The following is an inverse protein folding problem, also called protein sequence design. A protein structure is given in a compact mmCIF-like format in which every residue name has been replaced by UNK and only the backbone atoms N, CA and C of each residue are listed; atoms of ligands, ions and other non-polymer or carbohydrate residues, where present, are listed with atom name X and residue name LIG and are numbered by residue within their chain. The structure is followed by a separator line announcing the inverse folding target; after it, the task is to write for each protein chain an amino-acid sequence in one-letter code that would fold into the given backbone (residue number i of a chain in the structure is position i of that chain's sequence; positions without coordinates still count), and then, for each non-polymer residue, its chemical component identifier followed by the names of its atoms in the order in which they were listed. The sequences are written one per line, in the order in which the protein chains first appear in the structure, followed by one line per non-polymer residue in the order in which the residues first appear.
data_IF_511454924464
#
_entry.id   IF_511454924464
#
_cell.length_a   1.000
_cell.length_b   1.000
_cell.length_c   1.000
_cell.angle_alpha   90.00
_cell.angle_beta   90.00
_cell.angle_gamma   90.00
#
_symmetry.space_group_name_H-M   'P 1'
#
loop_
_entity.id
_entity.type
_entity.pdbx_description
1 polymer ?
#
# COMPACT_ATOMS: atom_id res chain seq x y z
N UNK A 1 14.26 -14.45 -39.43
CA UNK A 1 13.36 -14.08 -38.69
C UNK A 1 12.02 -14.82 -38.97
N UNK A 2 11.17 -14.83 -37.44
CA UNK A 2 10.22 -15.45 -37.65
C UNK A 2 9.30 -14.83 -38.27
N UNK A 3 8.59 -16.22 -38.88
CA UNK A 3 6.95 -16.16 -39.87
C UNK A 3 5.78 -15.37 -39.19
N UNK A 4 6.22 -13.89 -38.99
CA UNK A 4 5.14 -13.28 -38.57
C UNK A 4 4.54 -12.60 -39.30
N UNK A 5 3.26 -12.84 -39.23
CA UNK A 5 1.81 -12.82 -40.78
C UNK A 5 1.32 -11.84 -40.64
N UNK A 6 0.68 -11.20 -41.30
CA UNK A 6 -0.23 -9.53 -40.65
C UNK A 6 -1.66 -10.06 -40.64
N UNK A 7 -2.18 -9.18 -40.34
CA UNK A 7 -3.84 -9.04 -40.09
C UNK A 7 -4.30 -9.43 -41.19
N UNK A 8 -5.34 -10.28 -41.95
CA UNK A 8 -5.80 -10.37 -43.20
C UNK A 8 -6.78 -9.30 -43.18
N UNK A 9 -6.97 -8.74 -44.09
CA UNK A 9 -8.01 -7.90 -44.31
C UNK A 9 -10.05 -8.43 -44.41
N UNK A 10 -9.42 -9.68 -45.08
CA UNK A 10 -10.33 -10.46 -45.00
C UNK A 10 -11.33 -11.47 -43.85
N UNK A 11 -10.56 -11.54 -43.22
CA UNK A 11 -11.03 -12.07 -42.11
C UNK A 11 -10.86 -10.93 -40.73
N UNK A 12 -11.03 -9.43 -41.27
CA UNK A 12 -11.14 -8.40 -40.74
C UNK A 12 -12.63 -8.19 -40.96
N UNK A 13 -13.00 -8.26 -42.29
CA UNK A 13 -14.21 -8.11 -42.66
C UNK A 13 -15.13 -9.64 -42.49
N UNK A 14 -14.82 -10.69 -42.37
CA UNK A 14 -15.34 -11.63 -41.92
C UNK A 14 -15.89 -11.21 -39.80
N UNK A 15 -14.78 -10.99 -39.59
CA UNK A 15 -15.29 -10.06 -38.08
C UNK A 15 -16.14 -9.63 -37.80
N UNK A 16 -16.44 -8.27 -38.73
CA UNK A 16 -17.24 -7.32 -38.99
C UNK A 16 -18.81 -8.01 -39.03
N UNK A 17 -18.44 -8.50 -39.82
CA UNK A 17 -19.64 -9.63 -40.12
C UNK A 17 -20.73 -10.40 -39.20
N UNK A 18 -19.64 -11.22 -38.90
CA UNK A 18 -20.37 -11.31 -37.58
C UNK A 18 -20.59 -11.08 -36.26
N UNK A 19 -19.86 -9.69 -36.08
CA UNK A 19 -20.27 -9.15 -35.03
C UNK A 19 -21.82 -7.95 -34.99
N UNK A 20 -22.02 -7.77 -36.25
CA UNK A 20 -22.74 -7.28 -37.13
C UNK A 20 -23.83 -8.25 -36.82
N UNK A 21 -24.28 -9.60 -36.90
CA UNK A 21 -25.35 -10.46 -36.81
C UNK A 21 -25.53 -10.77 -35.68
N UNK A 22 -24.69 -10.64 -34.83
CA UNK A 22 -25.35 -10.71 -33.08
C UNK A 22 -25.56 -9.67 -32.41
N UNK A 23 -27.19 -9.86 -32.00
CA UNK A 23 -27.91 -8.39 -31.49
C UNK A 23 -27.39 -8.59 -30.30
N UNK A 24 -26.78 -9.22 -29.61
CA UNK A 24 -26.03 -9.30 -28.04
C UNK A 24 -24.55 -7.93 -27.97
N UNK A 25 -24.52 -8.21 -29.22
CA UNK A 25 -22.81 -7.69 -29.97
C UNK A 25 -23.11 -6.23 -29.35
N UNK A 26 -24.32 -5.17 -30.42
CA UNK A 26 -24.95 -4.66 -30.91
C UNK A 26 -25.70 -3.78 -29.58
N UNK A 27 -26.15 -5.03 -28.83
CA UNK A 27 -26.35 -3.76 -27.05
C UNK A 27 -25.60 -3.59 -26.41
N UNK A 28 -24.67 -4.69 -26.35
CA UNK A 28 -23.10 -4.44 -25.71
C UNK A 28 -21.88 -3.13 -25.85
N UNK A 29 -22.01 -3.29 -27.69
CA UNK A 29 -21.63 -2.20 -27.78
C UNK A 29 -22.03 -0.96 -27.42
N UNK A 30 -23.48 -0.55 -27.82
CA UNK A 30 -23.73 0.70 -27.52
C UNK A 30 -23.70 1.20 -26.02
N UNK A 31 -23.99 0.04 -25.46
CA UNK A 31 -23.72 0.81 -23.66
C UNK A 31 -22.47 0.70 -23.44
N UNK A 32 -21.47 0.24 -23.91
CA UNK A 32 -20.03 0.56 -23.22
C UNK A 32 -19.23 1.60 -24.18
N UNK A 33 -19.69 1.73 -25.55
CA UNK A 33 -19.52 3.25 -26.32
C UNK A 33 -20.04 4.26 -25.28
N UNK A 34 -20.99 4.12 -24.67
CA UNK A 34 -21.94 5.47 -24.20
C UNK A 34 -21.71 5.79 -23.07
N UNK A 35 -21.69 4.52 -21.88
CA UNK A 35 -21.00 4.80 -20.90
C UNK A 35 -19.96 4.47 -20.13
N UNK A 36 -19.06 3.64 -21.33
CA UNK A 36 -17.86 3.39 -20.57
C UNK A 36 -18.22 1.30 -20.12
N UNK A 37 -16.76 0.67 -20.43
CA UNK A 37 -16.96 -0.68 -20.40
C UNK A 37 -16.99 -1.07 -18.37
N UNK A 38 -16.58 -0.42 -17.57
CA UNK A 38 -17.10 -0.67 -16.47
C UNK A 38 -18.42 -0.68 -15.95
N UNK A 39 -19.30 0.66 -16.34
CA UNK A 39 -20.57 0.93 -16.47
C UNK A 39 -21.40 0.27 -16.68
N UNK A 40 -20.91 -0.47 -18.42
CA UNK A 40 -21.99 -1.45 -18.69
C UNK A 40 -22.08 -2.60 -18.37
N UNK A 41 -20.90 -3.43 -17.63
CA UNK A 41 -20.45 -4.63 -17.11
C UNK A 41 -21.04 -4.62 -15.77
N UNK A 42 -21.42 -3.42 -15.18
CA UNK A 42 -22.21 -3.33 -13.74
C UNK A 42 -23.23 -4.58 -13.61
N UNK A 43 -23.13 -5.35 -12.58
CA UNK A 43 -24.20 -6.13 -12.57
C UNK A 43 -25.21 -5.76 -11.24
N UNK A 44 -26.50 -5.25 -11.32
CA UNK A 44 -27.28 -4.65 -10.59
C UNK A 44 -27.65 -5.59 -9.19
N UNK A 45 -27.37 -7.44 -9.37
CA UNK A 45 -27.76 -7.93 -8.33
C UNK A 45 -26.27 -8.63 -7.68
N UNK A 46 -25.23 -8.58 -8.18
CA UNK A 46 -23.95 -8.48 -7.76
C UNK A 46 -24.03 -7.40 -6.49
N UNK A 47 -23.73 -6.14 -6.75
CA UNK A 47 -24.83 -4.40 -5.81
C UNK A 47 -25.08 -5.23 -4.54
N UNK A 48 -26.32 -5.59 -4.78
CA UNK A 48 -27.22 -6.05 -3.92
C UNK A 48 -26.99 -7.48 -2.68
N UNK A 49 -25.80 -7.80 -3.59
CA UNK A 49 -25.10 -9.30 -2.29
C UNK A 49 -24.18 -8.69 -1.71
N UNK A 50 -23.05 -8.06 -2.30
CA UNK A 50 -22.25 -7.25 -1.73
C UNK A 50 -22.51 -6.13 -0.55
N UNK A 51 -23.21 -6.63 0.58
CA UNK A 51 -23.55 -5.77 1.57
C UNK A 51 -22.07 -4.74 2.17
N UNK A 52 -23.01 -3.43 2.59
CA UNK A 52 -21.63 -2.94 3.78
C UNK A 52 -21.86 -3.43 5.24
N UNK A 53 -22.40 -4.48 5.36
CA UNK A 53 -22.31 -4.83 7.00
C UNK A 53 -21.33 -6.17 7.56
N UNK A 54 -20.59 -5.75 8.55
CA UNK A 54 -19.66 -7.04 8.93
C UNK A 54 -19.99 -7.35 10.23
N UNK A 55 -19.44 -9.05 10.50
CA UNK A 55 -19.74 -8.98 11.50
C UNK A 55 -18.63 -8.87 13.18
N UNK A 56 -17.80 -8.53 12.15
CA UNK A 56 -16.37 -7.72 12.87
C UNK A 56 -16.26 -6.66 12.10
N UNK A 57 -15.81 -5.69 12.48
CA UNK A 57 -15.55 -3.89 12.41
C UNK A 57 -14.96 -3.47 13.47
N UNK A 58 -13.87 -2.63 12.75
CA UNK A 58 -12.88 -1.65 13.59
C UNK A 58 -13.48 -0.46 13.22
N UNK A 59 -13.44 0.56 14.69
CA UNK A 59 -14.12 1.55 14.24
C UNK A 59 -12.69 2.46 13.90
N UNK A 60 -12.35 3.09 12.97
CA UNK A 60 -11.24 3.87 12.49
C UNK A 60 -11.68 5.33 12.65
N UNK A 61 -10.33 6.20 12.57
CA UNK A 61 -10.14 7.67 12.75
C UNK A 61 -11.09 8.29 10.95
N UNK A 62 -11.04 9.31 11.15
CA UNK A 62 -11.10 10.26 9.87
C UNK A 62 -10.33 9.67 8.68
N UNK A 63 -11.30 9.48 7.49
CA UNK A 63 -10.30 9.09 6.58
C UNK A 63 -9.56 9.82 5.88
N UNK A 64 -8.49 9.13 5.32
CA UNK A 64 -7.07 9.83 4.66
C UNK A 64 -7.10 10.37 3.33
N UNK A 65 -6.39 11.07 2.74
CA UNK A 65 -6.45 11.49 1.38
C UNK A 65 -4.97 11.31 0.88
N UNK A 66 -4.27 10.42 -0.21
CA UNK A 66 -3.01 10.31 -0.30
C UNK A 66 -3.07 11.52 -1.54
N UNK A 67 -3.60 12.14 -2.14
CA UNK A 67 -4.35 12.84 -3.74
C UNK A 67 -3.81 12.26 -4.58
N UNK A 68 -2.86 12.70 -5.25
CA UNK A 68 -2.21 12.51 -6.96
C UNK A 68 -0.52 12.30 -6.15
N UNK A 69 -0.29 11.44 -5.28
CA UNK A 69 0.75 10.37 -4.94
C UNK A 69 1.00 8.99 -5.00
N UNK A 70 1.83 8.10 -4.68
CA UNK A 70 1.53 7.11 -4.95
C UNK A 70 2.78 6.72 -3.53
N UNK A 71 2.19 7.48 -2.45
CA UNK A 71 1.86 7.05 -0.81
C UNK A 71 1.08 5.94 -0.34
N UNK A 72 0.33 5.06 -1.45
CA UNK A 72 -0.30 4.24 -0.96
C UNK A 72 0.01 3.53 0.54
N UNK A 73 0.94 2.93 0.15
CA UNK A 73 1.90 1.79 1.38
C UNK A 73 2.15 2.71 2.42
N UNK A 74 2.17 3.92 2.35
CA UNK A 74 2.40 4.62 3.83
C UNK A 74 1.39 5.01 4.68
N UNK A 75 0.32 5.34 3.51
CA UNK A 75 -1.20 6.06 4.54
C UNK A 75 -1.29 4.55 5.08
N UNK A 76 -1.57 3.26 4.08
CA UNK A 76 -2.00 2.28 4.92
C UNK A 76 -1.44 2.04 6.20
N UNK A 77 -0.14 1.85 5.84
CA UNK A 77 0.79 1.52 7.03
C UNK A 77 0.46 2.29 8.66
N UNK A 78 0.46 3.76 8.17
CA UNK A 78 -0.14 4.71 9.22
C UNK A 78 -1.17 4.87 9.75
N UNK A 79 -2.14 4.48 8.85
CA UNK A 79 -3.54 4.20 9.35
C UNK A 79 -3.62 3.03 10.20
N UNK A 80 -2.81 1.93 10.04
CA UNK A 80 -2.86 0.75 11.07
C UNK A 80 -2.33 1.22 12.18
N UNK A 81 -1.32 1.92 12.16
CA UNK A 81 -0.86 2.26 13.29
C UNK A 81 -1.40 3.49 14.37
N UNK A 82 -2.11 4.22 13.57
CA UNK A 82 -2.85 5.38 14.05
C UNK A 82 -4.27 4.95 15.00
N UNK A 83 -5.12 3.24 14.13
CA UNK A 83 -6.11 2.86 14.92
C UNK A 83 -5.39 2.70 16.42
N UNK A 84 -4.12 2.30 16.61
CA UNK A 84 -3.72 0.85 17.90
C UNK A 84 -3.45 2.79 18.56
N UNK A 85 -2.75 3.49 17.90
CA UNK A 85 -2.53 4.66 18.91
C UNK A 85 -3.77 5.56 19.73
N UNK A 86 -4.91 5.65 18.60
CA UNK A 86 -5.75 6.06 19.35
C UNK A 86 -6.87 5.91 20.32
N UNK A 87 -7.00 4.09 20.14
CA UNK A 87 -7.16 3.15 21.11
C UNK A 87 -6.64 3.15 22.24
N UNK A 88 -5.08 3.49 22.36
CA UNK A 88 -4.08 2.98 23.80
C UNK A 88 -4.75 4.31 24.08
N UNK A 89 -4.62 5.34 23.50
CA UNK A 89 -5.12 6.89 24.44
C UNK A 89 -6.37 7.38 24.39
N UNK A 90 -7.01 6.88 23.87
CA UNK A 90 -8.62 7.02 23.92
C UNK A 90 -8.75 8.58 22.98
N UNK A 91 -8.48 8.62 22.01
CA UNK A 91 -7.86 9.98 21.01
C UNK A 91 -9.55 9.73 19.88
N UNK A 92 -10.23 10.96 19.68
CA UNK A 92 -11.44 11.04 18.95
C UNK A 92 -10.83 11.12 17.79
N UNK A 93 -9.71 11.56 17.30
CA UNK A 93 -9.24 11.25 15.73
C UNK A 93 -7.88 11.74 16.15
N UNK A 94 -6.86 11.05 15.19
CA UNK A 94 -5.24 11.58 14.64
C UNK A 94 -5.40 11.29 13.45
N UNK A 95 -4.09 11.92 13.41
CA UNK A 95 -3.19 11.55 11.93
C UNK A 95 -2.01 11.77 12.11
N UNK A 96 -1.24 10.87 11.82
CA UNK A 96 0.49 10.78 11.69
C UNK A 96 0.49 11.42 9.50
N UNK A 97 1.87 12.44 9.85
CA UNK A 97 2.40 12.92 8.89
C UNK A 97 3.51 11.77 7.51
N UNK A 98 2.57 11.79 6.81
CA UNK A 98 2.85 10.83 5.91
C UNK A 98 4.07 11.45 5.11
N UNK A 99 3.96 13.13 5.22
CA UNK A 99 4.82 13.69 4.21
C UNK A 99 6.15 13.66 4.87
N UNK A 100 6.41 13.55 6.30
CA UNK A 100 7.70 12.97 7.07
C UNK A 100 8.34 11.97 6.72
N UNK A 101 7.35 10.73 6.08
CA UNK A 101 8.05 9.54 6.38
C UNK A 101 8.23 9.73 4.35
N UNK A 102 7.60 10.64 3.89
CA UNK A 102 7.87 10.74 2.36
C UNK A 102 9.35 11.41 2.04
N UNK A 103 9.36 12.75 2.90
CA UNK A 103 11.16 12.93 2.94
C UNK A 103 12.03 12.39 2.89
N UNK A 104 12.30 11.18 3.95
CA UNK A 104 12.92 9.89 4.23
C UNK A 104 13.20 9.48 3.60
N UNK A 105 12.40 8.68 2.59
CA UNK A 105 12.15 7.82 1.58
C UNK A 105 12.71 8.45 0.22
N UNK A 106 12.22 9.87 -0.11
CA UNK A 106 12.96 10.31 -0.99
C UNK A 106 14.49 10.19 -1.07
N UNK A 107 15.00 10.85 0.31
CA UNK A 107 16.46 10.57 0.64
C UNK A 107 16.81 9.29 0.59
N UNK A 108 16.59 8.39 1.35
CA UNK A 108 17.05 7.07 1.36
C UNK A 108 16.99 6.61 0.44
N UNK A 109 15.95 6.39 -0.70
CA UNK A 109 15.43 5.41 -2.16
C UNK A 109 16.93 6.80 -2.96
N UNK A 110 17.32 7.64 -3.06
CA UNK A 110 18.20 8.18 -3.41
C UNK A 110 19.73 7.66 -3.27
N UNK A 111 19.81 7.94 -1.44
CA UNK A 111 21.17 6.79 -1.15
C UNK A 111 21.26 5.39 -1.57
N UNK A 112 20.26 4.93 -1.93
CA UNK A 112 20.59 3.60 -2.08
C UNK A 112 20.43 3.51 -3.74
N UNK A 113 19.78 4.06 -4.69
CA UNK A 113 19.70 3.92 -5.66
C UNK A 113 21.44 4.49 -6.81
N UNK A 114 21.74 5.42 -5.94
CA UNK A 114 23.48 5.48 -5.90
C UNK A 114 24.77 4.18 -5.06
N UNK A 115 24.10 3.82 -4.41
CA UNK A 115 24.80 2.21 -3.68
C UNK A 115 24.81 1.24 -5.01
N UNK A 116 23.40 1.22 -4.96
CA UNK A 116 23.24 -0.06 -6.06
C UNK A 116 24.06 0.65 -7.60
N UNK A 117 23.89 1.66 -7.88
CA UNK A 117 24.88 1.92 -9.02
C UNK A 117 26.50 1.55 -8.83
N UNK A 118 27.03 1.90 -7.54
CA UNK A 118 28.38 1.45 -7.02
C UNK A 118 28.66 0.04 -7.36
N UNK A 119 27.59 -0.41 -6.83
CA UNK A 119 28.06 -1.87 -6.81
C UNK A 119 27.56 -2.27 -8.01
N UNK A 120 27.30 -1.89 -8.72
CA UNK A 120 27.02 -2.58 -10.04
C UNK A 120 27.39 -1.36 -11.45
N UNK A 121 28.79 -1.07 -11.14
CA UNK A 121 29.08 -0.22 -12.31
C UNK A 121 29.86 -1.20 -13.39
N UNK A 122 30.51 -2.53 -13.45
CA UNK A 122 30.70 -3.16 -14.13
C UNK A 122 29.68 -4.03 -14.90
N UNK A 123 27.98 -3.32 -14.57
CA UNK A 123 27.05 -4.25 -15.15
C UNK A 123 26.55 -3.64 -16.88
N UNK A 124 27.12 -4.32 -17.59
CA UNK A 124 26.36 -3.36 -19.02
C UNK A 124 24.94 -2.38 -18.68
N UNK A 125 24.81 -1.28 -19.69
CA UNK A 125 23.79 -0.32 -19.14
C UNK A 125 22.47 -1.00 -19.34
N UNK A 126 22.54 -2.00 -20.36
CA UNK A 126 21.45 -2.92 -21.36
C UNK A 126 21.57 -4.00 -20.75
N UNK A 127 21.86 -4.50 -19.27
CA UNK A 127 21.50 -5.62 -18.49
C UNK A 127 20.30 -5.31 -17.63
N UNK A 128 19.74 -6.38 -17.22
CA UNK A 128 18.18 -6.47 -17.10
C UNK A 128 18.46 -5.97 -15.37
N UNK A 129 19.77 -6.43 -14.59
CA UNK A 129 19.92 -5.71 -13.51
C UNK A 129 19.65 -4.47 -12.91
N UNK A 130 20.53 -3.27 -14.07
CA UNK A 130 20.77 -2.42 -14.49
C UNK A 130 19.48 -1.43 -14.82
N UNK A 131 18.66 -2.16 -15.92
CA UNK A 131 17.39 -1.93 -16.33
C UNK A 131 16.21 -1.71 -14.63
N UNK A 132 16.33 -3.14 -14.16
CA UNK A 132 15.74 -3.05 -13.11
C UNK A 132 15.95 -1.73 -11.60
N UNK A 133 16.80 -1.50 -11.48
CA UNK A 133 17.91 -0.70 -10.38
C UNK A 133 17.53 0.49 -11.31
N UNK A 134 17.68 1.23 -12.58
CA UNK A 134 17.58 2.55 -13.02
C UNK A 134 15.87 2.69 -13.68
N UNK A 135 14.99 1.59 -13.48
CA UNK A 135 13.76 1.88 -13.59
C UNK A 135 12.73 3.01 -13.16
N UNK A 136 13.07 3.41 -11.87
CA UNK A 136 12.62 4.25 -10.79
C UNK A 136 13.22 4.85 -9.52
N UNK A 137 14.66 5.41 -9.28
CA UNK A 137 15.50 5.48 -8.62
C UNK A 137 15.29 6.07 -6.97
N UNK A 138 13.94 7.01 -7.25
CA UNK A 138 13.44 7.13 -6.12
C UNK A 138 11.59 7.28 -6.31
N UNK A 139 11.16 6.73 -7.20
CA UNK A 139 9.90 6.58 -7.21
C UNK A 139 9.03 6.44 -5.75
N UNK A 140 7.66 6.94 -6.21
CA UNK A 140 6.82 7.21 -5.15
C UNK A 140 6.39 5.63 -4.26
N UNK A 141 5.94 4.65 -5.08
CA UNK A 141 5.80 3.23 -4.41
C UNK A 141 7.04 2.59 -3.46
N UNK A 142 5.93 1.82 -2.55
CA UNK A 142 6.99 1.23 -1.28
C UNK A 142 6.08 -0.07 -0.77
N UNK A 143 6.42 -0.87 -0.08
CA UNK A 143 6.39 -2.05 0.72
C UNK A 143 6.32 -1.87 2.20
N UNK A 144 5.39 -2.59 3.01
CA UNK A 144 5.68 -2.58 4.38
C UNK A 144 6.85 -2.52 4.98
N UNK A 145 8.34 -3.19 4.51
CA UNK A 145 9.36 -3.86 5.12
C UNK A 145 10.14 -2.14 4.69
N UNK A 146 9.72 -1.15 3.82
CA UNK A 146 10.14 0.24 3.45
C UNK A 146 9.70 1.19 4.45
N UNK A 147 8.50 1.02 4.86
CA UNK A 147 7.71 1.60 5.87
C UNK A 147 8.61 1.31 7.11
N UNK A 148 8.80 0.14 7.68
CA UNK A 148 9.18 -0.58 8.76
C UNK A 148 10.20 0.40 8.93
N UNK A 149 11.46 0.51 7.82
CA UNK A 149 13.05 0.50 7.95
C UNK A 149 12.99 2.42 8.55
N UNK A 150 12.20 3.09 7.73
CA UNK A 150 11.84 4.36 7.67
C UNK A 150 11.29 4.66 9.03
N UNK A 151 10.36 4.21 9.79
CA UNK A 151 10.40 4.28 11.21
C UNK A 151 11.11 3.71 12.16
N UNK A 152 11.75 2.74 11.85
CA UNK A 152 12.97 2.27 12.60
C UNK A 152 14.12 3.52 12.92
N UNK A 153 13.77 4.15 11.82
CA UNK A 153 15.47 4.89 11.54
C UNK A 153 15.29 6.31 12.00
N UNK A 154 14.10 6.74 12.14
CA UNK A 154 13.10 8.19 11.82
C UNK A 154 12.49 8.53 12.41
N UNK A 155 11.71 7.66 13.19
CA UNK A 155 10.74 7.58 14.36
C UNK A 155 9.34 8.30 13.29
N UNK A 156 8.25 8.84 13.95
CA UNK A 156 7.30 8.87 13.73
C UNK A 156 6.63 10.47 13.99
N UNK A 157 5.94 11.52 13.34
CA UNK A 157 5.03 12.67 14.03
C UNK A 157 4.18 12.59 13.59
N UNK A 158 2.94 13.13 14.15
CA UNK A 158 1.79 14.06 13.91
C UNK A 158 1.58 14.91 13.06
N UNK A 159 0.44 14.79 11.89
CA UNK A 159 0.42 15.18 10.73
C UNK A 159 0.26 17.15 10.77
N UNK A 160 0.06 17.27 12.27
CA UNK A 160 0.36 18.55 12.48
C UNK A 160 2.02 19.41 12.69
N UNK A 161 2.83 18.26 13.41
CA UNK A 161 4.47 18.61 13.50
C UNK A 161 4.86 18.82 11.98
N UNK A 162 4.30 18.50 11.41
CA UNK A 162 4.80 18.38 9.84
C UNK A 162 3.73 18.02 8.79
N UNK A 163 2.86 19.26 7.93
CA UNK A 163 1.69 18.84 6.96
C UNK A 163 1.86 18.81 5.89
N UNK A 164 0.91 18.54 4.77
CA UNK A 164 0.94 18.44 3.98
C UNK A 164 1.51 19.39 2.94
N UNK A 165 2.66 19.54 1.79
CA UNK A 165 3.13 20.51 0.88
C UNK A 165 2.23 20.10 -0.57
N UNK A 166 2.59 21.15 -1.15
CA UNK A 166 1.80 21.31 -2.63
C UNK A 166 2.49 20.06 -3.36
N UNK A 167 3.68 19.60 -3.04
CA UNK A 167 4.50 18.80 -3.86
C UNK A 167 4.27 17.02 -3.02
N UNK A 168 4.10 16.79 -2.09
CA UNK A 168 3.31 16.07 -1.04
C UNK A 168 1.96 15.41 -1.99
N UNK A 169 1.14 16.40 -1.94
CA UNK A 169 -0.18 16.20 -2.85
C UNK A 169 -0.42 15.75 -4.26
N UNK A 170 0.94 16.12 -4.55
CA UNK A 170 1.09 15.97 -6.22
C UNK A 170 2.58 15.63 -6.22
N UNK A 171 2.97 14.57 -6.61
CA UNK A 171 4.34 13.84 -6.45
C UNK A 171 5.25 14.23 -7.66
N UNK A 172 4.49 13.70 -9.22
CA UNK A 172 4.92 13.82 -10.08
C UNK A 172 6.05 14.46 -10.57
N UNK A 173 6.05 15.79 -10.15
CA UNK A 173 6.63 16.74 -10.85
C UNK A 173 8.14 16.61 -9.96
N UNK A 174 8.09 16.47 -8.78
CA UNK A 174 8.87 16.32 -8.08
C UNK A 174 9.82 15.05 -8.44
N UNK A 175 9.58 13.84 -8.58
CA UNK A 175 9.91 12.97 -8.71
C UNK A 175 10.34 12.77 -9.98
N UNK A 176 9.81 13.10 -10.75
CA UNK A 176 10.30 13.38 -12.24
C UNK A 176 11.92 14.12 -12.64
N UNK A 177 12.00 15.12 -11.41
CA UNK A 177 13.33 16.32 -11.70
C UNK A 177 14.28 15.47 -10.76
N UNK A 178 13.81 14.86 -9.60
CA UNK A 178 14.48 14.23 -8.17
C UNK A 178 15.71 13.10 -9.26
N UNK A 179 14.73 12.20 -10.13
CA UNK A 179 14.53 11.03 -10.98
C UNK A 179 15.65 11.03 -12.04
N UNK A 180 15.87 12.41 -12.88
CA UNK A 180 16.57 12.44 -13.57
C UNK A 180 17.68 13.56 -12.96
N UNK A 181 17.98 13.94 -12.03
CA UNK A 181 19.19 14.33 -11.38
C UNK A 181 19.91 13.32 -10.68
N UNK A 182 19.08 11.93 -9.94
CA UNK A 182 19.94 10.73 -9.93
C UNK A 182 20.35 10.22 -11.26
N UNK A 183 19.83 9.96 -11.89
CA UNK A 183 20.25 9.33 -13.41
C UNK A 183 21.54 10.13 -13.98
N UNK A 184 21.57 11.40 -14.29
CA UNK A 184 22.80 12.24 -13.89
C UNK A 184 24.18 11.81 -12.99
N UNK A 185 23.53 11.87 -11.47
CA UNK A 185 24.74 11.62 -10.83
C UNK A 185 25.38 10.13 -11.05
N UNK A 186 24.42 8.83 -11.39
CA UNK A 186 24.27 7.73 -11.69
C UNK A 186 25.35 7.32 -13.28
N UNK A 187 25.12 8.36 -14.14
CA UNK A 187 26.46 8.45 -15.49
C UNK A 187 27.75 9.23 -14.73
N UNK A 188 27.39 10.09 -14.42
CA UNK A 188 28.77 10.91 -13.88
C UNK A 188 29.96 9.75 -13.33
N UNK A 189 29.08 8.82 -11.97
CA UNK A 189 29.41 7.78 -11.11
C UNK A 189 30.80 6.81 -11.99
N UNK A 190 29.62 6.34 -12.61
CA UNK A 190 29.73 4.97 -14.05
C UNK A 190 31.11 5.90 -14.87
N UNK A 191 31.07 6.66 -15.66
CA UNK A 191 31.95 7.69 -16.45
C UNK A 191 33.48 7.85 -15.90
N UNK A 192 33.34 8.19 -14.40
CA UNK A 192 34.73 8.23 -13.31
C UNK A 192 35.27 6.86 -13.35
N UNK A 193 34.17 5.89 -13.04
CA UNK A 193 34.50 4.65 -12.93
C UNK A 193 35.59 3.65 -14.29
N UNK A 194 35.14 4.28 -15.27
CA UNK A 194 35.38 3.79 -16.26
C UNK A 194 36.78 4.64 -16.86
N UNK A 195 36.96 5.97 -16.26
CA UNK A 195 38.32 6.62 -16.27
C UNK A 195 39.22 6.23 -15.06
N UNK A 196 39.28 5.17 -14.26
CA UNK A 196 39.65 4.79 -13.40
C UNK A 196 39.42 5.31 -12.12
N UNK A 197 38.60 6.08 -12.05
CA UNK A 197 38.48 7.00 -10.20
C UNK A 197 38.24 5.71 -9.54
N UNK A 198 39.03 5.71 -8.12
CA UNK A 198 38.90 4.70 -7.00
C UNK A 198 37.54 4.84 -6.33
N UNK A 199 37.02 3.32 -5.97
CA UNK A 199 35.59 2.91 -5.48
C UNK A 199 35.44 4.08 -4.56
N UNK A 200 36.33 4.55 -3.33
CA UNK A 200 36.71 5.61 -2.48
C UNK A 200 36.21 6.85 -2.86
N UNK A 201 36.86 7.05 -3.87
CA UNK A 201 36.43 8.20 -4.70
C UNK A 201 35.02 8.86 -5.33
N UNK A 202 34.31 7.83 -5.57
CA UNK A 202 33.24 7.75 -6.06
C UNK A 202 31.90 8.14 -5.06
N UNK A 203 32.36 7.07 -4.03
CA UNK A 203 31.93 7.14 -3.14
C UNK A 203 32.07 8.92 -2.08
N UNK A 204 33.07 9.86 -1.87
CA UNK A 204 33.10 10.93 -1.96
C UNK A 204 32.26 11.80 -2.62
N UNK A 205 32.03 11.38 -3.62
CA UNK A 205 31.39 11.86 -5.12
C UNK A 205 29.78 11.91 -4.81
N UNK A 206 28.93 10.69 -4.66
CA UNK A 206 28.11 10.51 -4.09
C UNK A 206 27.52 10.97 -3.27
N UNK A 207 28.20 11.15 -1.91
CA UNK A 207 28.08 11.80 -0.82
C UNK A 207 27.88 13.46 -1.04
N UNK A 208 28.51 13.88 -1.77
CA UNK A 208 28.16 15.67 -2.55
C UNK A 208 26.81 15.83 -2.86
N UNK A 209 27.14 14.90 -3.60
CA UNK A 209 25.81 14.87 -4.54
C UNK A 209 24.34 14.15 -3.78
N UNK A 210 24.16 14.07 -2.32
CA UNK A 210 23.49 13.39 -1.87
C UNK A 210 23.21 15.03 -0.98
N UNK A 211 23.86 16.26 -0.79
CA UNK A 211 23.43 17.40 -0.20
C UNK A 211 22.58 18.07 -1.64
N UNK A 212 22.80 17.73 -2.56
CA UNK A 212 22.08 18.64 -4.27
C UNK A 212 20.87 17.96 -3.30
N UNK A 213 20.49 16.02 -3.33
CA UNK A 213 19.21 15.95 -2.91
C UNK A 213 18.86 15.78 -2.12
N UNK A 214 19.24 16.30 -0.80
CA UNK A 214 18.93 16.92 0.64
C UNK A 214 18.02 18.46 0.32
N UNK A 215 18.91 19.19 -0.66
CA UNK A 215 18.00 20.55 -0.99
C UNK A 215 17.10 20.57 -2.19
N UNK A 216 17.15 19.67 -2.69
CA UNK A 216 15.92 19.53 -3.51
C UNK A 216 14.91 19.14 -3.08
N UNK A 217 14.83 17.76 -1.62
CA UNK A 217 13.51 17.20 -1.40
C UNK A 217 13.60 18.55 -0.24
N UNK A 218 14.18 19.28 1.12
CA UNK A 218 14.36 20.20 1.32
C UNK A 218 12.98 21.16 0.77
N UNK A 219 13.59 21.83 -0.60
CA UNK A 219 12.63 22.69 -1.38
C UNK A 219 11.56 22.26 -1.73
N UNK A 220 11.05 20.76 -2.06
CA UNK A 220 9.85 20.97 -2.57
C UNK A 220 8.67 20.16 -1.32
N UNK A 221 9.42 19.92 -0.08
CA UNK A 221 8.39 19.42 0.89
C UNK A 221 8.67 19.79 2.37
N UNK A 222 9.50 21.13 2.50
CA UNK A 222 9.85 21.52 3.55
C UNK A 222 11.48 20.58 4.31
N UNK A 223 11.30 21.46 5.31
CA UNK A 223 12.51 20.60 6.35
C UNK A 223 11.90 19.79 7.16
N UNK A 224 12.07 18.30 7.43
CA UNK A 224 11.51 17.91 8.76
C UNK A 224 11.91 18.31 9.73
N UNK A 225 10.63 18.25 11.37
CA UNK A 225 11.25 18.86 12.31
C UNK A 225 12.40 17.97 12.65
N UNK A 226 13.19 18.42 13.87
CA UNK A 226 14.10 17.46 14.94
C UNK A 226 13.56 17.04 15.86
N UNK A 227 12.74 18.32 16.69
CA UNK A 227 11.74 18.10 17.49
C UNK A 227 10.45 19.27 17.40
N UNK A 228 9.40 18.38 17.94
CA UNK A 228 7.74 19.46 17.93
C UNK A 228 7.05 18.94 18.77
N UNK A 229 6.39 20.24 19.04
CA UNK A 229 5.38 20.27 20.50
C UNK A 229 4.05 19.22 20.14
N UNK A 230 3.69 18.50 21.07
CA UNK A 230 2.30 17.57 20.91
C UNK A 230 1.20 17.63 21.82
N UNK A 231 0.13 17.85 21.33
CA UNK A 231 -0.79 18.23 21.78
C UNK A 231 -2.39 17.32 21.49
N UNK A 232 -3.24 16.29 22.03
CA UNK A 232 -3.41 15.61 21.35
C UNK A 232 -4.98 15.61 22.94
N UNK A 233 -5.90 15.75 22.60
CA UNK A 233 -7.82 15.47 23.54
C UNK A 233 -7.80 14.02 23.38
N UNK A 234 -8.57 13.66 24.66
CA UNK A 234 -8.99 12.25 25.01
C UNK A 234 -10.41 12.55 23.87
N UNK A 235 -11.16 11.62 24.19
CA UNK A 235 -12.56 11.48 23.27
C UNK A 235 -13.16 12.04 24.80
N UNK A 236 -14.71 12.12 24.65
CA UNK A 236 -15.90 12.48 25.52
C UNK A 236 -16.26 11.42 26.38
N UNK A 237 -15.99 10.38 25.56
CA UNK A 237 -16.76 9.21 25.51
C UNK A 237 -15.64 8.16 26.64
N UNK A 238 -15.97 8.53 27.82
CA UNK A 238 -15.65 7.46 28.86
C UNK A 238 -17.47 6.72 29.21
N UNK A 239 -17.29 5.51 28.52
CA UNK A 239 -18.26 4.90 28.87
C UNK A 239 -17.81 3.72 29.69
N UNK A 240 -17.90 4.46 30.99
CA UNK A 240 -17.98 4.52 32.19
C UNK A 240 -19.19 2.99 32.31
N UNK A 241 -18.78 1.71 32.13
CA UNK A 241 -20.09 1.02 32.39
C UNK A 241 -20.68 1.15 33.39
N UNK A 242 -21.24 1.96 34.10
CA UNK A 242 -22.22 2.20 35.15
C UNK A 242 -24.02 1.77 34.15
N UNK A 243 -24.81 1.50 34.26
CA UNK A 243 -26.01 0.69 33.98
C UNK A 243 -26.47 2.48 34.71
N UNK A 244 -26.79 2.91 33.84
CA UNK A 244 -27.93 4.25 34.45
C UNK A 244 -29.28 3.88 35.25
N UNK A 245 -29.49 3.69 36.64
CA UNK A 245 -30.56 3.33 37.22
C UNK A 245 -31.53 4.88 36.33
N UNK A 246 -32.22 4.16 36.20
CA UNK A 246 -33.50 5.50 35.55
C UNK A 246 -34.24 5.58 36.69
N UNK A 247 -34.14 7.47 37.05
CA UNK A 247 -34.63 8.17 37.81
C UNK A 247 -34.10 9.01 38.25
N UNK A 248 -33.21 10.00 37.37
CA UNK A 248 -33.03 11.56 37.87
C UNK A 248 -33.44 12.41 36.70
N UNK A 249 -34.28 13.67 36.70
CA UNK A 249 -35.04 14.83 36.07
C UNK A 249 -33.98 15.51 35.69
N UNK A 250 -33.99 16.46 34.82
CA UNK A 250 -32.74 17.42 34.12
C UNK A 250 -32.71 18.46 35.21
N UNK A 251 -31.10 17.84 35.50
CA UNK A 251 -30.26 19.33 36.21
C UNK A 251 -29.72 19.96 35.50
N UNK A 252 -30.60 21.40 35.90
CA UNK A 252 -29.93 22.37 34.89
C UNK A 252 -28.77 22.41 34.98
N UNK A 253 -27.88 22.13 33.80
CA UNK A 253 -26.40 22.23 33.24
C UNK A 253 -26.14 24.00 33.74
N UNK A 254 -25.39 24.23 34.62
CA UNK A 254 -24.38 25.39 34.42
C UNK A 254 -23.85 26.38 33.54
N UNK A 255 -24.36 27.33 32.82
CA UNK A 255 -23.82 27.63 31.70
C UNK A 255 -22.48 27.43 31.26
N UNK A 256 -22.25 26.67 30.23
CA UNK A 256 -20.48 26.37 29.82
C UNK A 256 -19.65 27.34 29.22
N UNK A 257 -18.20 27.61 30.85
CA UNK A 257 -17.40 28.48 30.34
C UNK A 257 -16.63 28.07 29.21
N UNK A 258 -16.66 28.53 27.65
CA UNK A 258 -16.48 28.03 26.89
C UNK A 258 -15.16 27.27 26.84
N UNK A 259 -14.17 26.45 28.20
CA UNK A 259 -13.27 26.02 27.97
C UNK A 259 -13.44 24.53 27.75
N UNK A 260 -13.08 23.75 26.88
CA UNK A 260 -12.66 22.07 26.96
C UNK A 260 -11.92 22.15 28.02
N UNK A 261 -13.08 21.03 28.57
CA UNK A 261 -12.25 20.44 30.35
C UNK A 261 -11.74 18.72 29.40
N UNK A 262 -11.64 18.28 28.55
CA UNK A 262 -10.95 17.11 28.22
C UNK A 262 -9.68 16.61 28.76
N UNK A 263 -9.19 15.75 29.22
CA UNK A 263 -7.86 15.20 29.65
C UNK A 263 -7.07 15.75 28.26
N UNK A 264 -5.72 16.07 28.37
CA UNK A 264 -4.83 16.54 27.15
C UNK A 264 -3.95 16.12 27.22
N UNK A 265 -3.16 14.80 26.25
CA UNK A 265 -1.12 14.94 26.06
C UNK A 265 -0.74 15.87 25.87
N UNK A 266 0.06 15.95 26.67
CA UNK A 266 1.18 17.38 26.35
C UNK A 266 2.66 16.75 26.25
N UNK A 267 3.28 16.95 25.30
CA UNK A 267 4.46 17.03 25.17
C UNK A 267 5.45 18.03 24.85
N UNK A 268 6.28 18.68 24.85
CA UNK A 268 7.42 19.93 24.86
C UNK A 268 8.73 19.31 23.99
N UNK A 269 8.68 19.83 22.90
CA UNK A 269 10.11 19.32 22.57
C UNK A 269 10.66 17.96 22.06
N UNK A 270 9.59 17.20 22.00
CA UNK A 270 10.05 15.79 21.33
C UNK A 270 10.34 15.51 20.32
N UNK A 271 11.33 14.17 20.42
CA UNK A 271 11.98 13.97 19.31
C UNK A 271 11.10 12.99 18.35
N UNK A 272 10.87 12.86 17.60
CA UNK A 272 10.18 11.72 16.18
C UNK A 272 10.44 10.63 16.90
N UNK A 273 11.75 10.22 17.34
CA UNK A 273 11.72 8.64 17.77
C UNK A 273 11.49 8.31 19.19
N UNK A 274 11.33 9.51 19.94
CA UNK A 274 10.94 9.34 21.83
C UNK A 274 9.12 9.28 21.00
N UNK A 275 8.53 9.96 20.24
CA UNK A 275 7.26 10.42 19.79
C UNK A 275 6.89 8.80 19.60
N UNK A 276 7.41 8.19 18.81
CA UNK A 276 6.98 6.84 18.00
C UNK A 276 7.25 5.86 19.45
N UNK A 277 8.30 5.78 20.38
CA UNK A 277 9.01 4.90 21.37
C UNK A 277 7.49 4.95 22.28
N UNK A 278 7.21 6.27 22.21
CA UNK A 278 6.62 6.36 23.67
C UNK A 278 4.74 6.14 23.60
N UNK A 279 4.56 6.53 22.47
CA UNK A 279 3.20 6.54 21.86
C UNK A 279 2.50 5.91 21.11
N UNK A 280 3.04 4.92 20.30
CA UNK A 280 2.52 4.21 19.54
C UNK A 280 2.80 2.77 19.92
N UNK A 281 2.05 2.24 20.54
CA UNK A 281 2.06 0.79 20.83
C UNK A 281 2.02 -0.36 20.22
N UNK A 282 2.82 0.16 18.97
CA UNK A 282 3.15 -1.20 17.77
C UNK A 282 5.19 -1.16 17.74
N UNK A 283 5.49 -2.13 17.80
CA UNK A 283 6.99 -1.95 17.30
C UNK A 283 6.39 -3.03 15.83
N UNK A 284 6.88 -2.22 15.31
CA UNK A 284 6.82 -2.78 13.39
C UNK A 284 7.67 -3.65 13.35
N UNK A 285 8.46 -4.37 14.17
CA UNK A 285 9.43 -5.31 13.71
C UNK A 285 8.54 -6.63 14.56
N UNK A 286 7.66 -7.05 15.29
CA UNK A 286 6.87 -7.75 15.26
C UNK A 286 5.95 -8.15 14.56
N UNK A 287 5.77 -7.30 13.11
CA UNK A 287 5.23 -7.32 12.14
C UNK A 287 5.70 -7.98 10.86
N UNK A 288 5.06 -9.09 10.21
CA UNK A 288 5.92 -10.70 9.05
C UNK A 288 5.09 -9.70 8.02
N UNK A 289 5.37 -9.65 6.76
CA UNK A 289 4.80 -9.89 5.01
C UNK A 289 5.06 -11.61 4.87
N UNK A 290 3.42 -11.63 5.09
CA UNK A 290 2.64 -13.04 4.45
C UNK A 290 2.50 -12.81 3.48
N UNK A 291 3.01 -13.64 2.34
CA UNK A 291 2.44 -13.43 0.76
C UNK A 291 1.59 -14.34 0.54
N UNK A 292 0.97 -14.52 -0.65
CA UNK A 292 0.48 -15.77 -1.33
C UNK A 292 0.42 -15.75 -2.87
N UNK A 293 1.61 -16.63 -2.92
CA UNK A 293 1.95 -16.49 -4.69
C UNK A 293 2.16 -17.59 -5.02
N UNK A 294 0.93 -18.00 -5.46
CA UNK A 294 0.74 -19.71 -5.82
C UNK A 294 1.35 -20.07 -7.60
N UNK A 295 2.66 -19.54 -7.62
CA UNK A 295 3.17 -19.69 -8.69
C UNK A 295 4.26 -21.62 -8.25
N UNK A 296 4.51 -21.96 -9.79
CA UNK A 296 4.98 -23.42 -9.52
C UNK A 296 6.77 -22.84 -8.92
N UNK A 297 7.17 -21.59 -9.67
CA UNK A 297 8.62 -21.65 -9.16
C UNK A 297 8.83 -20.86 -7.28
N UNK A 298 7.83 -20.87 -7.21
CA UNK A 298 7.33 -19.61 -5.72
C UNK A 298 7.42 -20.24 -4.53
N UNK A 299 7.69 -22.26 -4.00
CA UNK A 299 6.95 -22.89 -3.21
C UNK A 299 6.37 -21.88 -2.06
N UNK A 300 5.22 -22.71 -1.60
CA UNK A 300 4.81 -22.55 -0.23
C UNK A 300 5.60 -23.06 0.75
N UNK A 301 5.63 -22.35 2.04
CA UNK A 301 6.19 -22.70 3.12
C UNK A 301 7.96 -22.18 2.95
N UNK A 302 8.17 -21.38 2.41
CA UNK A 302 9.94 -20.50 2.23
C UNK A 302 9.53 -19.30 2.29
N UNK A 303 10.90 -18.58 2.85
CA UNK A 303 11.29 -17.13 3.07
C UNK A 303 12.01 -16.95 1.63
N UNK A 304 11.72 -15.81 1.51
CA UNK A 304 12.09 -15.53 0.33
C UNK A 304 12.50 -13.85 0.49
N UNK A 305 13.76 -13.25 -0.04
CA UNK A 305 13.75 -12.12 -0.50
C UNK A 305 14.33 -11.43 -1.94
N UNK A 306 14.09 -10.16 -2.11
CA UNK A 306 14.19 -9.84 -3.50
C UNK A 306 15.18 -8.78 -3.16
N UNK A 307 16.33 -8.99 -4.47
CA UNK A 307 17.74 -8.31 -4.06
C UNK A 307 17.26 -7.09 -4.67
N UNK A 308 17.85 -5.84 -4.35
CA UNK A 308 17.64 -4.51 -5.19
C UNK A 308 16.55 -3.86 -4.52
N UNK A 309 15.80 -4.15 -3.48
CA UNK A 309 14.46 -3.65 -2.78
C UNK A 309 14.58 -2.97 -1.70
N UNK A 310 15.46 -2.60 -0.99
CA UNK A 310 16.17 -1.74 0.16
C UNK A 310 15.27 -0.68 -0.40
N UNK A 311 14.67 0.20 0.15
CA UNK A 311 14.80 1.57 0.51
C UNK A 311 15.96 2.29 1.40
N UNK A 312 16.31 1.65 2.64
CA UNK A 312 17.58 1.86 3.80
C UNK A 312 17.95 1.22 3.71
N UNK A 313 19.25 1.21 3.73
CA UNK A 313 20.84 0.12 3.12
C UNK A 313 21.57 -0.25 4.14
N UNK A 314 21.31 -0.05 5.02
CA UNK A 314 21.45 -0.97 6.68
C UNK A 314 20.87 -1.54 7.30
N UNK A 315 18.58 -1.98 6.65
CA UNK A 315 18.24 -2.47 6.56
C UNK A 315 17.90 -3.43 6.12
N UNK A 316 18.54 -3.69 5.00
CA UNK A 316 18.58 -4.64 3.90
C UNK A 316 16.83 -4.79 3.17
N UNK A 317 17.22 -6.09 2.44
CA UNK A 317 16.38 -6.24 0.82
C UNK A 317 14.81 -6.60 1.82
N UNK A 318 13.78 -6.83 1.04
CA UNK A 318 12.13 -7.02 1.19
C UNK A 318 11.88 -8.54 1.28
N UNK A 319 11.57 -8.68 2.68
CA UNK A 319 11.59 -10.69 3.22
C UNK A 319 9.95 -10.85 3.22
N UNK A 320 9.58 -11.74 2.94
CA UNK A 320 8.23 -12.39 2.72
C UNK A 320 8.47 -13.73 3.46
N UNK A 321 7.21 -14.47 3.52
CA UNK A 321 6.72 -15.87 3.59
C UNK A 321 5.66 -16.05 2.55
N UNK A 322 6.09 -16.89 1.75
CA UNK A 322 5.19 -17.66 1.18
C UNK A 322 4.43 -19.02 1.71
N UNK A 323 3.45 -18.28 1.72
CA UNK A 323 2.15 -19.44 2.26
C UNK A 323 0.85 -19.45 1.77
N UNK A 324 0.19 -20.89 1.85
CA UNK A 324 -1.21 -21.40 1.59
C UNK A 324 -2.14 -20.19 1.55
N UNK A 325 -3.34 -19.91 1.12
CA UNK A 325 -4.42 -19.38 0.83
C UNK A 325 -5.27 -19.53 2.17
N UNK A 326 -5.13 -20.39 2.19
CA UNK A 326 -5.98 -21.40 4.01
C UNK A 326 -5.52 -20.37 5.16
N UNK A 327 -3.99 -20.94 4.98
CA UNK A 327 -3.10 -19.74 5.79
C UNK A 327 -3.04 -18.18 6.25
N UNK A 328 -3.34 -18.24 4.80
CA UNK A 328 -3.26 -16.62 4.61
C UNK A 328 -4.32 -15.91 5.19
N UNK A 329 -5.55 -16.49 5.22
CA UNK A 329 -6.76 -16.11 5.42
C UNK A 329 -7.35 -16.40 6.36
N UNK A 330 -6.35 -16.99 7.21
CA UNK A 330 -6.79 -17.72 8.70
C UNK A 330 -6.34 -17.07 9.52
N UNK A 331 -4.63 -16.15 9.02
CA UNK A 331 -3.75 -15.59 10.05
C UNK A 331 -4.79 -14.02 9.91
N UNK A 332 -5.18 -13.36 8.79
CA UNK A 332 -6.18 -12.18 8.59
C UNK A 332 -7.52 -12.14 9.39
N UNK A 333 -8.17 -13.59 9.62
CA UNK A 333 -9.40 -13.31 10.40
C UNK A 333 -8.81 -13.26 11.80
N UNK A 334 -7.57 -13.86 12.15
CA UNK A 334 -7.46 -13.83 14.04
C UNK A 334 -7.14 -12.34 14.32
N UNK A 335 -5.87 -11.87 13.55
CA UNK A 335 -5.70 -10.52 13.47
C UNK A 335 -6.50 -9.65 14.17
N UNK A 336 -7.68 -9.68 12.54
CA UNK A 336 -9.06 -8.42 12.65
C UNK A 336 -10.19 -9.05 13.87
N UNK A 337 -10.19 -10.50 14.43
CA UNK A 337 -11.02 -10.78 15.31
C UNK A 337 -10.74 -10.51 16.49
N UNK A 338 -9.30 -10.11 16.92
CA UNK A 338 -8.50 -9.59 18.01
C UNK A 338 -8.41 -8.22 18.38
N UNK A 339 -9.56 -7.34 17.46
CA UNK A 339 -9.28 -6.00 17.04
C UNK A 339 -8.27 -5.49 16.21
N UNK A 340 -7.52 -6.07 15.89
CA UNK A 340 -6.04 -5.36 14.92
C UNK A 340 -6.28 -4.98 13.48
N UNK A 341 -6.31 -3.90 12.44
CA UNK A 341 -6.46 -3.56 11.22
C UNK A 341 -4.97 -3.96 10.57
N UNK A 342 -5.29 -5.25 9.29
CA UNK A 342 -3.97 -5.26 8.47
C UNK A 342 -3.81 -4.53 7.38
N UNK A 343 -2.60 -3.79 7.24
CA UNK A 343 -2.03 -3.04 5.85
C UNK A 343 -2.40 -4.61 4.95
N UNK A 344 -2.32 -4.57 3.56
CA UNK A 344 -2.68 -5.60 2.97
C UNK A 344 -2.35 -4.37 1.15
N UNK A 345 -1.64 -5.27 0.15
CA UNK A 345 -1.61 -5.15 -1.41
C UNK A 345 -2.10 -5.67 -2.22
N UNK A 346 -2.43 -5.64 -3.01
CA UNK A 346 -3.50 -5.53 -4.06
C UNK A 346 -3.40 -4.99 -5.82
N UNK A 347 -4.08 -5.94 -6.74
CA UNK A 347 -4.30 -5.69 -7.63
C UNK A 347 -5.58 -5.18 -7.37
N UNK A 348 -5.93 -3.14 -7.10
CA UNK A 348 -7.50 -2.88 -7.24
C UNK A 348 -8.18 -2.54 -8.51
N UNK A 349 -6.88 -2.59 -9.36
CA UNK A 349 -7.70 -2.02 -10.73
C UNK A 349 -8.80 -3.11 -11.19
N UNK A 350 -8.28 -4.04 -10.96
CA UNK A 350 -9.07 -5.03 -11.58
C UNK A 350 -10.49 -5.87 -10.86
N UNK A 351 -11.81 -5.45 -11.61
CA UNK A 351 -13.24 -5.84 -11.11
C UNK A 351 -13.44 -4.91 -9.98
N UNK A 352 -13.19 -3.57 -10.24
CA UNK A 352 -13.53 -2.71 -9.33
C UNK A 352 -14.51 -1.58 -9.65
N UNK A 353 -15.27 -1.21 -9.09
CA UNK A 353 -16.27 -0.25 -9.16
C UNK A 353 -15.71 1.19 -7.85
N UNK A 354 -14.85 1.68 -8.46
CA UNK A 354 -14.17 2.86 -7.27
C UNK A 354 -15.42 3.65 -6.69
N UNK A 355 -16.09 4.16 -7.57
CA UNK A 355 -16.87 5.29 -7.37
C UNK A 355 -18.08 4.83 -6.15
N UNK A 356 -18.12 3.19 -6.14
CA UNK A 356 -19.27 3.16 -5.56
C UNK A 356 -18.89 2.08 -4.26
N UNK A 357 -17.71 2.06 -4.16
CA UNK A 357 -17.27 0.59 -3.37
C UNK A 357 -16.92 -0.48 -3.73
N UNK A 358 -16.60 -0.89 -4.48
CA UNK A 358 -16.75 -2.91 -4.63
C UNK A 358 -15.82 -2.89 -5.37
N UNK A 359 -14.73 -4.10 -4.94
CA UNK A 359 -14.19 -5.20 -5.26
C UNK A 359 -14.73 -6.52 -5.58
N UNK A 360 -14.70 -6.69 -6.67
CA UNK A 360 -16.01 -8.07 -6.72
C UNK A 360 -16.14 -8.60 -7.96
N UNK A 361 -15.59 -9.49 -8.32
CA UNK A 361 -15.67 -10.10 -9.67
C UNK A 361 -17.52 -10.26 -10.26
N UNK A 362 -18.39 -10.74 -9.36
CA UNK A 362 -19.37 -10.70 -9.46
C UNK A 362 -20.35 -9.16 -9.57
N UNK A 363 -20.07 -8.24 -9.54
CA UNK A 363 -20.21 -7.06 -9.26
C UNK A 363 -20.50 -6.27 -10.61
N UNK A 364 -18.59 -6.61 -11.21
CA UNK A 364 -18.18 -6.67 -12.28
C UNK A 364 -18.13 -7.38 -13.50
N UNK A 365 -18.77 -7.54 -14.26
CA UNK A 365 -19.36 -8.77 -15.39
C UNK A 365 -19.10 -8.59 -16.83
N UNK A 366 -17.65 -7.99 -16.98
CA UNK A 366 -16.89 -7.93 -18.29
C UNK A 366 -16.42 -9.13 -19.17
N UNK A 367 -17.24 -10.23 -18.37
CA UNK A 367 -17.55 -11.70 -19.10
C UNK A 367 -18.41 -12.07 -19.76
N UNK A 368 -19.36 -11.20 -19.25
CA UNK A 368 -20.90 -11.37 -19.44
C UNK A 368 -20.75 -9.96 -20.84
N UNK A 369 -20.83 -9.02 -20.79
CA UNK A 369 -20.22 -7.66 -21.53
C UNK A 369 -19.76 -8.11 -22.98
N UNK A 370 -18.50 -8.79 -22.53
CA UNK A 370 -17.83 -9.01 -24.05
C UNK A 370 -18.07 -10.42 -24.15
N UNK A 371 -19.21 -11.12 -23.67
CA UNK A 371 -19.05 -12.61 -24.28
C UNK A 371 -18.17 -13.78 -24.13
N UNK A 372 -17.06 -13.40 -23.29
CA UNK A 372 -16.10 -14.10 -23.01
C UNK A 372 -15.40 -13.99 -21.54
N UNK A 373 -15.12 -15.75 -21.55
CA UNK A 373 -14.10 -16.06 -20.08
C UNK A 373 -13.05 -15.23 -19.48
N UNK A 374 -12.59 -15.05 -18.56
CA UNK A 374 -11.11 -14.53 -18.16
C UNK A 374 -11.04 -15.18 -17.15
N UNK A 375 -9.63 -16.17 -17.59
CA UNK A 375 -9.50 -17.18 -16.99
C UNK A 375 -8.21 -17.43 -16.36
N UNK A 376 -7.52 -16.46 -16.49
CA UNK A 376 -6.52 -16.30 -15.73
C UNK A 376 -6.49 -16.73 -14.22
N UNK A 377 -6.38 -17.55 -13.22
CA UNK A 377 -6.26 -17.51 -12.07
C UNK A 377 -4.62 -16.76 -11.70
N UNK A 378 -4.74 -16.44 -10.24
CA UNK A 378 -3.94 -15.87 -9.57
C UNK A 378 -2.50 -15.93 -9.80
N UNK A 379 -1.61 -17.55 -10.12
CA UNK A 379 -0.64 -17.96 -10.51
C UNK A 379 -0.37 -17.02 -12.14
N UNK A 380 -1.36 -17.26 -12.78
CA UNK A 380 -0.94 -17.26 -14.43
C UNK A 380 -0.90 -15.55 -14.45
N UNK A 381 -1.96 -14.96 -13.67
CA UNK A 381 -2.11 -13.48 -13.86
C UNK A 381 -0.86 -12.74 -13.26
N UNK A 382 0.18 -13.10 -12.03
CA UNK A 382 1.26 -12.98 -11.58
C UNK A 382 2.78 -13.60 -12.84
N UNK A 383 2.47 -14.23 -13.21
CA UNK A 383 3.32 -14.72 -14.16
C UNK A 383 3.69 -13.72 -15.26
N UNK A 384 2.51 -13.65 -15.91
CA UNK A 384 2.23 -12.90 -17.22
C UNK A 384 1.97 -11.44 -16.73
N UNK A 385 1.83 -10.97 -15.14
CA UNK A 385 1.72 -9.54 -14.88
C UNK A 385 0.61 -8.66 -15.65
N UNK A 386 -0.41 -9.87 -15.33
CA UNK A 386 -2.47 -9.24 -15.56
C UNK A 386 -2.63 -8.64 -13.81
N UNK A 387 -1.96 -9.26 -12.83
CA UNK A 387 -2.27 -8.65 -11.28
C UNK A 387 -1.00 -8.40 -10.93
N UNK A 388 -0.31 -7.07 -11.35
CA UNK A 388 0.59 -6.36 -10.64
C UNK A 388 0.16 -6.75 -8.87
N UNK A 389 0.76 -6.19 -8.25
CA UNK A 389 0.68 -5.08 -6.76
C UNK A 389 0.67 -3.68 -6.75
N UNK A 390 -0.58 -3.62 -7.06
CA UNK A 390 0.04 -1.47 -7.85
C UNK A 390 -0.96 -0.94 -6.47
N UNK A 391 -1.48 -1.16 -5.28
CA UNK A 391 -1.99 -0.40 -4.20
C UNK A 391 -2.31 -1.36 -3.25
N UNK A 392 -1.63 -0.63 -2.25
CA UNK A 392 -1.91 -1.17 -0.22
C UNK A 392 -2.96 -0.12 0.23
N UNK A 393 -4.25 -0.65 0.82
CA UNK A 393 -5.12 -0.12 1.96
C UNK A 393 -4.82 -1.16 3.21
N UNK A 394 -6.21 -0.80 4.04
CA UNK A 394 -6.48 -1.27 5.35
C UNK A 394 -7.10 -2.46 5.58
N UNK A 395 -7.10 -3.44 5.62
CA UNK A 395 -8.44 -4.07 6.09
C UNK A 395 -9.05 -3.95 7.57
N UNK A 396 -10.42 -3.87 8.01
CA UNK A 396 -11.04 -2.62 8.89
C UNK A 396 -11.85 -3.84 9.35
N UNK A 397 -12.20 -4.67 9.03
CA UNK A 397 -13.39 -5.66 9.22
C UNK A 397 -13.92 -6.63 8.56
N UNK A 398 -14.19 -7.85 8.61
CA UNK A 398 -14.36 -9.08 7.85
C UNK A 398 -16.01 -9.60 8.09
N UNK A 399 -16.83 -10.10 7.34
CA UNK A 399 -17.93 -10.75 7.73
C UNK A 399 -17.75 -12.26 7.60
N UNK A 400 -17.98 -12.78 8.51
CA UNK A 400 -18.16 -14.80 8.87
C UNK A 400 -19.48 -14.98 8.09
N UNK A 401 -19.31 -15.79 7.81
CA UNK A 401 -20.63 -17.22 7.59
C UNK A 401 -20.81 -18.00 8.65
N UNK A 402 -21.81 -18.81 8.78
CA UNK A 402 -22.59 -18.94 9.55
C UNK A 402 -21.01 -20.78 9.97
N UNK A 403 -20.18 -20.84 9.19
CA UNK A 403 -19.46 -21.91 9.45
C UNK A 403 -18.10 -21.52 10.08
N UNK A 404 -18.10 -19.96 10.37
CA UNK A 404 -16.98 -19.07 10.47
C UNK A 404 -15.73 -18.49 9.88
N UNK A 405 -16.55 -18.55 8.15
CA UNK A 405 -15.63 -18.48 7.11
C UNK A 405 -15.89 -17.14 6.28
N UNK A 406 -14.34 -16.48 5.93
CA UNK A 406 -14.91 -15.23 5.34
C UNK A 406 -15.49 -14.65 4.38
N UNK A 407 -16.37 -14.48 3.77
CA UNK A 407 -17.14 -14.18 2.72
C UNK A 407 -17.24 -12.70 1.97
N UNK A 408 -16.57 -11.98 2.83
CA UNK A 408 -16.43 -10.06 2.51
C UNK A 408 -15.81 -9.63 3.41
N UNK A 409 -14.75 -8.31 2.89
CA UNK A 409 -14.17 -8.14 3.87
C UNK A 409 -13.90 -6.42 3.93
N UNK A 410 -14.10 -5.78 4.92
CA UNK A 410 -14.10 -4.36 5.13
C UNK A 410 -12.77 -3.43 4.15
N UNK A 411 -12.73 -2.42 3.62
CA UNK A 411 -11.26 -2.21 2.85
C UNK A 411 -11.42 -0.73 3.64
N UNK A 412 -10.50 0.14 4.50
CA UNK A 412 -10.28 1.17 4.28
C UNK A 412 -9.46 1.55 3.11
N UNK A 413 -9.27 2.56 2.65
CA UNK A 413 -8.60 3.45 1.42
C UNK A 413 -8.32 4.98 1.76
N UNK A 414 -7.13 5.23 0.87
CA UNK A 414 -6.36 6.54 1.29
C UNK A 414 -6.95 7.50 0.17
N UNK A 415 -7.75 7.34 -0.51
CA UNK A 415 -8.27 8.57 -1.58
C UNK A 415 -9.68 9.49 -1.14
N UNK A 416 -9.81 9.43 0.18
CA UNK A 416 -10.59 10.63 0.97
C UNK A 416 -12.05 9.71 0.58
N UNK A 417 -13.01 10.61 1.59
CA UNK A 417 -14.23 10.37 2.20
C UNK A 417 -15.16 10.21 0.76
N UNK A 418 -14.59 11.40 -0.47
CA UNK A 418 -15.92 11.30 -1.15
C UNK A 418 -15.70 10.29 -2.25
N UNK A 419 -14.80 9.33 -2.15
CA UNK A 419 -14.51 7.85 -2.81
C UNK A 419 -15.50 6.62 -2.00
N UNK A 420 -15.72 5.49 -2.82
CA UNK A 420 -16.23 4.81 -2.08
C UNK A 420 -17.72 5.25 -1.63
N UNK A 421 -17.55 4.57 -0.32
CA UNK A 421 -18.78 4.18 0.66
C UNK A 421 -18.04 5.33 2.03
N UNK A 422 -18.16 6.63 1.88
CA UNK A 422 -17.55 7.50 2.81
C UNK A 422 -16.05 7.14 3.32
N UNK A 423 -15.07 6.89 2.22
CA UNK A 423 -13.98 6.53 1.90
C UNK A 423 -13.50 4.98 2.21
N UNK A 424 -14.83 3.93 2.42
CA UNK A 424 -14.66 2.71 2.73
C UNK A 424 -15.09 1.56 1.65
N UNK A 425 -14.70 0.86 1.38
CA UNK A 425 -14.75 -0.42 0.61
C UNK A 425 -15.54 -1.87 1.16
N UNK A 426 -16.26 -2.35 -0.16
CA UNK A 426 -16.52 -3.58 0.56
C UNK A 426 -15.68 -4.55 -0.47
N UNK A 427 -14.80 -5.54 -0.49
CA UNK A 427 -14.50 -7.01 -1.22
C UNK A 427 -14.97 -7.79 -0.79
N UNK A 428 -15.05 -8.54 -2.12
CA UNK A 428 -15.58 -10.03 -2.02
C UNK A 428 -14.59 -11.35 -1.94
N UNK A 429 -14.68 -11.86 -0.61
CA UNK A 429 -13.84 -13.14 -0.63
C UNK A 429 -12.97 -13.67 -1.94
N UNK A 430 -14.29 -14.05 -3.14
CA UNK A 430 -13.40 -14.43 -4.32
C UNK A 430 -12.43 -13.63 -4.74
N UNK A 431 -12.55 -12.29 -4.62
CA UNK A 431 -11.63 -11.23 -4.96
C UNK A 431 -10.50 -10.90 -4.13
N UNK A 432 -10.90 -11.12 -2.83
CA UNK A 432 -9.48 -11.07 -2.31
C UNK A 432 -8.61 -12.16 -2.20
N UNK A 433 -9.24 -14.21 -2.57
CA UNK A 433 -8.50 -14.83 -2.90
C UNK A 433 -7.65 -14.60 -4.15
N UNK A 434 -7.94 -13.59 -5.16
CA UNK A 434 -7.21 -13.59 -6.47
C UNK A 434 -6.29 -12.10 -6.75
N UNK A 435 -6.70 -11.45 -5.72
CA UNK A 435 -6.08 -10.82 -6.39
C UNK A 435 -5.18 -9.26 -4.52
N UNK A 436 -5.41 -9.98 -3.22
CA UNK A 436 -4.49 -9.70 -2.36
C UNK A 436 -3.74 -10.93 -2.41
N UNK A 437 -2.26 -10.05 -2.93
CA UNK A 437 -0.60 -10.83 -2.32
C UNK A 437 -0.26 -10.54 -1.40
N UNK A 438 -0.06 -9.37 -0.61
CA UNK A 438 0.50 -9.29 0.50
C UNK A 438 -0.10 -9.07 1.76
N UNK A 439 -0.26 -9.55 2.96
CA UNK A 439 -0.98 -8.83 4.82
C UNK A 439 0.35 -8.65 5.37
N UNK A 440 -0.18 -7.88 6.36
CA UNK A 440 1.13 -7.55 7.09
C UNK A 440 0.52 -7.91 8.48
N UNK A 441 1.18 -9.22 9.13
CA UNK A 441 0.19 -9.87 9.92
C UNK A 441 1.73 -9.68 11.32
N UNK A 442 0.89 -9.85 12.85
CA UNK A 442 1.63 -10.10 13.88
C UNK A 442 2.19 -11.21 14.25
N UNK A 443 3.33 -11.38 14.85
CA UNK A 443 4.21 -12.72 14.94
C UNK A 443 3.23 -13.76 15.98
N UNK A 444 2.40 -12.95 16.50
CA UNK A 444 1.37 -13.72 17.34
C UNK A 444 0.10 -14.76 17.03
N UNK A 445 -0.12 -14.04 15.72
CA UNK A 445 -1.00 -14.64 14.82
C UNK A 445 -0.80 -15.85 13.60
N UNK A 446 0.89 -15.92 13.97
CA UNK A 446 1.30 -17.01 12.57
C UNK A 446 1.09 -17.89 13.39
N UNK A 447 0.79 -19.20 12.52
CA UNK A 447 1.13 -20.32 12.63
C UNK A 447 2.49 -20.77 13.34
N UNK A 448 2.58 -22.15 14.20
CA UNK A 448 3.89 -22.44 14.58
C UNK A 448 4.45 -22.98 13.32
N UNK A 449 4.08 -23.71 11.98
CA UNK A 449 4.82 -23.68 10.91
C UNK A 449 5.52 -22.86 10.10
N UNK A 450 4.79 -21.21 10.15
CA UNK A 450 5.10 -20.12 9.43
C UNK A 450 5.82 -19.58 10.39
N UNK A 451 5.79 -19.98 11.86
CA UNK A 451 6.81 -19.05 12.92
C UNK A 451 8.24 -19.80 12.48
N UNK A 452 8.41 -21.28 12.69
CA UNK A 452 9.21 -21.74 11.94
C UNK A 452 10.29 -20.99 10.67
N UNK A 453 9.62 -20.90 10.05
CA UNK A 453 9.72 -20.53 8.30
C UNK A 453 10.89 -19.37 8.70
N UNK A 454 10.72 -18.63 9.47
CA UNK A 454 11.13 -17.15 9.96
C UNK A 454 13.15 -17.33 10.46
N UNK A 455 12.75 -18.15 10.72
CA UNK A 455 14.58 -18.85 10.71
C UNK A 455 14.95 -19.06 10.07
N UNK A 456 14.33 -19.71 8.80
CA UNK A 456 15.13 -20.26 7.56
C UNK A 456 15.95 -18.96 6.75
N UNK A 457 16.86 -19.40 6.45
CA UNK A 457 17.35 -18.53 4.82
C UNK A 457 16.91 -18.63 3.75
N UNK A 458 16.79 -17.24 3.73
CA UNK A 458 15.33 -16.48 2.62
C UNK A 458 16.57 -17.00 1.17
N UNK A 459 15.38 -17.41 0.12
CA UNK A 459 15.47 -17.60 -0.71
C UNK A 459 15.92 -16.15 -2.01
N UNK A 460 17.04 -16.46 -2.29
CA UNK A 460 17.03 -14.79 -3.20
C UNK A 460 16.44 -14.80 -4.61
N UNK A 461 15.87 -13.49 -4.21
CA UNK A 461 14.82 -13.45 -5.71
C UNK A 461 15.01 -12.03 -6.61
N UNK A 462 15.47 -12.41 -7.92
CA UNK A 462 15.42 -11.23 -8.67
C UNK A 462 14.80 -10.27 -8.79
N UNK A 463 15.32 -8.88 -8.90
CA UNK A 463 14.25 -7.56 -8.95
C UNK A 463 13.39 -7.68 -9.79
N UNK A 464 13.11 -8.61 -10.72
CA UNK A 464 12.09 -7.93 -11.76
C UNK A 464 11.00 -8.86 -11.23
N UNK A 465 11.19 -9.75 -10.24
CA UNK A 465 10.03 -10.40 -9.42
C UNK A 465 8.44 -9.90 -9.73
N UNK A 466 7.51 -10.71 -10.30
CA UNK A 466 6.21 -10.60 -10.46
C UNK A 466 5.76 -9.11 -9.16
N UNK A 467 5.57 -9.48 -7.82
CA UNK A 467 5.54 -8.73 -6.81
C UNK A 467 5.87 -7.49 -6.95
N UNK A 468 7.05 -7.19 -7.73
CA UNK A 468 8.03 -5.67 -7.13
C UNK A 468 7.54 -4.49 -8.89
N UNK A 469 6.52 -5.62 -10.01
CA UNK A 469 6.10 -4.72 -11.00
C UNK A 469 4.95 -4.00 -10.76
N UNK A 470 5.55 -2.85 -11.10
CA UNK A 470 4.76 -1.97 -10.78
C UNK A 470 3.92 -1.92 -11.99
N UNK A 471 2.48 -1.07 -11.32
CA UNK A 471 1.41 -0.91 -12.92
C UNK A 471 2.03 0.08 -13.89
N UNK A 472 2.24 -0.35 -14.99
CA UNK A 472 2.78 1.08 -16.47
C UNK A 472 1.52 1.95 -15.97
#
# INVERSE_FOLDING_TARGET
MSDVKALDPALLKLYSTDFNADRANLVAANAAVSSGVLAAATDYKGERVLQNDFSIELKQGSITNQRSSGRCWMFAALNTLRYELMHRWDLEDFEFSETYLFFWDAMEKSNMFLENVLVTLDEPLESRVFEAINYGPADDGGWWQMFADLVNKYGLVPKSAYPESANSKSSDAFKQYLNTKLREFASDLRDRHAAGTSLDELRALKNADMATVYRMCAIALGEPPERFDFLARTSDDKDDGKKKTAGEGPSEKAAKTGKDERPQIREFGITPMEFYKKYVPVDVNDLVTLCNVPMENRPFGKRYRIRFSANVAEAGDMEFVNVPLDVFKKAAVDQISDGHPIWFACDCMQFSLRGDGFFDCDTVRVDQLFGTKFTFDKAKGLEYGDCPSNHAMTLTGVNLDADGRPNRWKVENSWGKDNGQDGYYVASDAWFDRYVTELIIRKEYLDEATREILADQPVELEPWEPLTKRSR
#
